data_IF_556720499984
#
_entry.id   IF_556720499984
#
_cell.length_a   1.000
_cell.length_b   1.000
_cell.length_c   1.000
_cell.angle_alpha   90.00
_cell.angle_beta   90.00
_cell.angle_gamma   90.00
#
_symmetry.space_group_name_H-M   'P 1'
#
loop_
_entity.id
_entity.type
_entity.pdbx_description
1 polymer ?
2 non-polymer ?
3 water ?
#
# COMPACT_ATOMS: atom_id res chain seq x y z
N UNK A 6 1.51 26.84 8.70
CA UNK A 6 1.28 26.90 7.25
C UNK A 6 1.78 25.59 6.67
N UNK A 7 0.93 24.96 5.87
CA UNK A 7 1.24 23.69 5.21
C UNK A 7 0.99 23.88 3.72
N UNK A 8 1.52 22.93 2.95
CA UNK A 8 1.36 22.89 1.48
C UNK A 8 0.83 21.49 1.19
N UNK A 9 0.01 21.40 0.16
CA UNK A 9 -0.50 20.10 -0.31
C UNK A 9 -0.25 19.99 -1.82
N UNK A 10 0.43 18.92 -2.24
CA UNK A 10 0.56 18.60 -3.66
C UNK A 10 -0.36 17.42 -3.88
N UNK A 11 -0.97 17.34 -5.04
CA UNK A 11 -1.76 16.15 -5.30
C UNK A 11 -1.05 15.28 -6.30
N UNK A 12 -1.52 14.05 -6.46
CA UNK A 12 -0.88 13.09 -7.39
C UNK A 12 -0.91 13.61 -8.80
N UNK A 13 -2.05 13.48 -9.47
CA UNK A 13 -2.20 14.02 -10.84
C UNK A 13 -0.83 14.08 -11.53
N UNK A 14 -0.09 15.19 -11.42
CA UNK A 14 1.18 15.29 -12.17
C UNK A 14 2.41 15.26 -11.29
N UNK A 15 2.27 14.78 -10.05
CA UNK A 15 3.40 14.80 -9.10
C UNK A 15 3.86 13.35 -8.88
N UNK A 16 3.43 12.45 -9.75
CA UNK A 16 3.93 11.05 -9.67
C UNK A 16 4.41 10.56 -11.03
N UNK A 17 5.49 9.79 -11.05
CA UNK A 17 6.00 9.11 -12.27
C UNK A 17 5.68 7.62 -12.17
N UNK A 18 5.30 7.07 -13.30
CA UNK A 18 4.89 5.67 -13.41
C UNK A 18 6.10 4.82 -13.76
N UNK A 19 6.18 3.66 -13.13
CA UNK A 19 7.15 2.60 -13.38
C UNK A 19 6.42 1.27 -13.51
N UNK A 20 6.72 0.52 -14.57
CA UNK A 20 6.19 -0.84 -14.74
C UNK A 20 4.73 -0.80 -15.10
N UNK A 21 3.91 -1.68 -14.52
CA UNK A 21 2.56 -2.00 -15.04
C UNK A 21 1.53 -1.05 -14.46
N UNK A 22 1.45 0.12 -15.06
CA UNK A 22 0.57 1.24 -14.68
C UNK A 22 -0.13 1.73 -15.92
N UNK A 23 -1.44 1.82 -15.84
CA UNK A 23 -2.23 2.48 -16.91
C UNK A 23 -3.13 3.49 -16.19
N UNK A 24 -3.52 4.52 -16.92
CA UNK A 24 -4.46 5.56 -16.44
C UNK A 24 -5.64 5.45 -17.37
N UNK A 25 -6.88 5.21 -16.89
CA UNK A 25 -8.10 5.23 -17.73
C UNK A 25 -9.27 5.51 -16.82
N UNK A 26 -10.39 5.96 -17.36
CA UNK A 26 -11.63 6.09 -16.58
C UNK A 26 -12.27 4.70 -16.44
N UNK A 27 -13.12 4.52 -15.44
CA UNK A 27 -14.01 3.35 -15.32
C UNK A 27 -15.42 3.85 -15.14
N UNK A 28 -16.09 4.25 -16.21
CA UNK A 28 -17.35 5.02 -16.05
C UNK A 28 -18.45 4.08 -15.54
N UNK A 29 -18.37 2.77 -15.76
CA UNK A 29 -19.43 1.81 -15.35
C UNK A 29 -19.27 1.62 -13.83
N UNK A 30 -18.07 1.33 -13.42
CA UNK A 30 -17.79 0.94 -12.02
C UNK A 30 -17.54 2.15 -11.09
N UNK A 31 -16.92 3.19 -11.60
CA UNK A 31 -16.58 4.41 -10.81
C UNK A 31 -17.08 5.65 -11.53
N UNK A 32 -18.41 5.78 -11.75
CA UNK A 32 -18.95 6.88 -12.53
C UNK A 32 -18.66 8.25 -11.93
N UNK A 33 -18.37 8.37 -10.63
CA UNK A 33 -18.09 9.70 -10.03
C UNK A 33 -16.61 10.06 -10.15
N UNK A 34 -15.79 9.08 -10.47
CA UNK A 34 -14.33 9.25 -10.54
C UNK A 34 -13.94 9.69 -11.95
N UNK A 35 -12.83 10.40 -12.05
CA UNK A 35 -12.18 10.64 -13.34
C UNK A 35 -11.17 9.56 -13.59
N UNK A 36 -10.07 9.93 -14.21
CA UNK A 36 -9.05 8.95 -14.65
C UNK A 36 -8.48 8.32 -13.39
N UNK A 37 -8.65 7.00 -13.26
CA UNK A 37 -8.04 6.18 -12.18
C UNK A 37 -6.78 5.56 -12.72
N UNK A 38 -5.89 5.26 -11.80
CA UNK A 38 -4.58 4.72 -12.14
C UNK A 38 -4.54 3.29 -11.67
N UNK A 39 -4.31 2.38 -12.61
CA UNK A 39 -4.50 0.94 -12.38
C UNK A 39 -3.18 0.26 -12.46
N UNK A 40 -2.96 -0.61 -11.49
CA UNK A 40 -1.77 -1.48 -11.42
C UNK A 40 -2.20 -2.88 -11.85
N UNK A 41 -1.28 -3.57 -12.51
CA UNK A 41 -1.35 -5.04 -12.68
C UNK A 41 -2.31 -5.44 -13.80
N UNK A 42 -2.68 -4.54 -14.71
CA UNK A 42 -3.65 -4.90 -15.77
C UNK A 42 -2.98 -5.83 -16.78
N UNK A 43 -1.65 -5.76 -16.91
CA UNK A 43 -0.87 -6.43 -17.98
C UNK A 43 -0.66 -7.89 -17.57
N UNK A 44 -1.72 -8.66 -17.73
CA UNK A 44 -1.73 -10.07 -17.33
C UNK A 44 -0.54 -10.78 -17.98
N UNK A 45 0.24 -11.51 -17.16
CA UNK A 45 1.17 -12.55 -17.66
C UNK A 45 1.50 -13.52 -16.53
N UNK A 46 0.89 -14.73 -16.55
CA UNK A 46 1.10 -15.69 -15.47
C UNK A 46 2.52 -16.26 -15.48
N UNK A 47 3.27 -16.15 -16.60
CA UNK A 47 4.71 -16.53 -16.63
C UNK A 47 5.49 -15.72 -15.58
N UNK A 48 5.34 -14.38 -15.62
CA UNK A 48 6.20 -13.38 -14.96
C UNK A 48 5.49 -12.71 -13.77
N UNK A 49 4.16 -12.68 -13.73
CA UNK A 49 3.44 -11.78 -12.81
C UNK A 49 3.70 -10.36 -13.24
N UNK A 50 3.19 -9.42 -12.48
CA UNK A 50 3.32 -8.02 -12.92
C UNK A 50 3.47 -7.18 -11.66
N UNK A 51 4.13 -6.04 -11.78
CA UNK A 51 4.25 -5.09 -10.66
C UNK A 51 4.18 -3.71 -11.29
N UNK A 52 3.98 -2.72 -10.44
CA UNK A 52 4.09 -1.31 -10.84
C UNK A 52 4.35 -0.43 -9.64
N UNK A 53 4.94 0.74 -9.83
CA UNK A 53 5.08 1.71 -8.73
C UNK A 53 4.87 3.12 -9.27
N UNK A 54 4.16 3.93 -8.48
CA UNK A 54 4.04 5.39 -8.69
C UNK A 54 5.02 6.02 -7.74
N UNK A 55 5.97 6.75 -8.27
CA UNK A 55 7.00 7.40 -7.45
C UNK A 55 6.65 8.88 -7.30
N UNK A 56 6.49 9.36 -6.07
CA UNK A 56 6.24 10.80 -5.84
C UNK A 56 7.46 11.55 -6.35
N UNK A 57 7.24 12.64 -7.07
CA UNK A 57 8.33 13.39 -7.73
C UNK A 57 9.12 14.22 -6.72
N UNK A 58 8.57 14.51 -5.53
CA UNK A 58 9.29 15.30 -4.49
C UNK A 58 9.78 14.36 -3.40
N UNK A 59 10.81 14.77 -2.68
CA UNK A 59 11.36 13.97 -1.57
C UNK A 59 10.47 14.12 -0.34
N UNK A 60 10.50 13.09 0.49
CA UNK A 60 9.89 13.09 1.84
C UNK A 60 10.97 13.44 2.85
N UNK A 61 10.67 14.42 3.71
CA UNK A 61 11.60 14.92 4.76
C UNK A 61 11.08 14.41 6.10
N UNK A 62 11.74 13.43 6.70
CA UNK A 62 11.30 12.86 8.00
C UNK A 62 11.72 13.73 9.20
N UNK A 63 12.28 14.92 8.99
CA UNK A 63 12.48 15.90 10.09
C UNK A 63 11.24 16.79 10.24
N UNK A 64 10.30 16.70 9.30
CA UNK A 64 9.09 17.55 9.35
C UNK A 64 7.88 16.62 9.29
N UNK A 65 6.77 17.07 9.88
CA UNK A 65 5.48 16.35 9.79
C UNK A 65 5.15 16.14 8.32
N UNK A 66 4.34 15.13 8.05
CA UNK A 66 3.62 15.03 6.76
C UNK A 66 2.36 14.21 6.97
N UNK A 67 1.44 14.40 6.05
CA UNK A 67 0.32 13.46 5.89
C UNK A 67 0.22 13.12 4.43
N UNK A 68 0.30 11.84 4.13
CA UNK A 68 0.07 11.30 2.77
C UNK A 68 -1.24 10.53 2.74
N UNK A 69 -2.09 10.84 1.79
CA UNK A 69 -3.41 10.21 1.65
C UNK A 69 -3.42 9.57 0.28
N UNK A 70 -3.67 8.27 0.23
CA UNK A 70 -3.80 7.54 -1.06
C UNK A 70 -5.13 6.83 -1.10
N UNK A 71 -6.05 7.22 -1.98
CA UNK A 71 -7.27 6.47 -2.17
C UNK A 71 -6.88 5.17 -2.88
N UNK A 72 -7.35 4.05 -2.36
CA UNK A 72 -7.10 2.74 -3.03
C UNK A 72 -8.40 1.98 -3.15
N UNK A 73 -8.46 1.18 -4.20
CA UNK A 73 -9.57 0.28 -4.47
C UNK A 73 -8.95 -1.07 -4.79
N UNK A 74 -9.26 -2.07 -4.00
CA UNK A 74 -8.67 -3.41 -4.12
C UNK A 74 -9.46 -4.26 -5.10
N UNK A 75 -8.78 -5.22 -5.68
CA UNK A 75 -9.42 -6.28 -6.47
C UNK A 75 -10.46 -7.04 -5.63
N UNK A 76 -11.61 -7.31 -6.25
CA UNK A 76 -12.68 -8.11 -5.63
C UNK A 76 -12.32 -9.58 -5.87
N UNK A 77 -11.26 -10.05 -5.23
CA UNK A 77 -10.55 -11.31 -5.55
C UNK A 77 -9.94 -11.93 -4.31
N UNK A 78 -10.14 -13.24 -4.18
CA UNK A 78 -9.74 -14.03 -3.02
C UNK A 78 -8.24 -13.95 -2.81
N UNK A 79 -7.78 -14.22 -1.61
CA UNK A 79 -6.36 -13.95 -1.30
C UNK A 79 -5.40 -15.01 -1.89
N UNK A 80 -5.88 -16.09 -2.51
CA UNK A 80 -4.96 -16.99 -3.24
C UNK A 80 -4.89 -16.67 -4.73
N UNK A 81 -5.76 -15.81 -5.26
CA UNK A 81 -5.80 -15.54 -6.71
C UNK A 81 -5.51 -14.07 -7.03
N UNK A 82 -5.75 -13.14 -6.10
CA UNK A 82 -5.63 -11.70 -6.36
C UNK A 82 -4.22 -11.17 -6.15
N UNK A 83 -4.14 -9.87 -6.26
CA UNK A 83 -2.90 -9.09 -6.15
C UNK A 83 -2.31 -9.27 -4.75
N UNK A 84 -1.04 -8.93 -4.66
CA UNK A 84 -0.24 -9.05 -3.40
C UNK A 84 -0.74 -8.02 -2.41
N UNK A 85 -1.18 -6.87 -2.90
CA UNK A 85 -1.71 -5.78 -2.08
C UNK A 85 -1.11 -4.45 -2.47
N UNK A 86 -0.91 -3.59 -1.48
CA UNK A 86 -0.38 -2.25 -1.66
C UNK A 86 0.83 -2.09 -0.77
N UNK A 87 1.93 -1.60 -1.34
CA UNK A 87 3.12 -1.29 -0.56
C UNK A 87 3.37 0.18 -0.64
N UNK A 88 3.23 0.88 0.48
CA UNK A 88 3.50 2.32 0.56
C UNK A 88 4.89 2.42 1.09
N UNK A 89 5.84 2.54 0.19
CA UNK A 89 7.27 2.35 0.49
C UNK A 89 7.95 3.71 0.63
N UNK A 90 8.87 3.78 1.57
CA UNK A 90 9.89 4.84 1.66
C UNK A 90 11.21 4.18 1.37
N UNK A 91 12.00 4.81 0.53
CA UNK A 91 13.29 4.25 0.11
C UNK A 91 14.17 5.34 -0.44
N UNK A 92 15.48 5.19 -0.29
CA UNK A 92 16.46 6.09 -0.95
C UNK A 92 16.62 5.66 -2.42
N UNK A 93 16.12 4.46 -2.76
CA UNK A 93 16.07 3.94 -4.15
C UNK A 93 14.86 4.48 -4.89
N UNK A 94 14.62 4.01 -6.11
CA UNK A 94 13.62 4.63 -7.01
C UNK A 94 12.71 3.55 -7.59
N UNK A 95 11.79 3.97 -8.46
CA UNK A 95 10.87 3.02 -9.10
C UNK A 95 11.60 2.00 -9.93
N UNK A 96 12.69 2.40 -10.60
CA UNK A 96 13.49 1.50 -11.48
C UNK A 96 14.03 0.39 -10.58
N UNK A 97 14.51 0.75 -9.39
CA UNK A 97 15.07 -0.24 -8.43
C UNK A 97 13.94 -1.20 -8.04
N UNK A 98 12.78 -0.66 -7.77
CA UNK A 98 11.66 -1.51 -7.34
C UNK A 98 11.36 -2.55 -8.43
N UNK A 99 11.35 -2.16 -9.70
CA UNK A 99 11.04 -3.13 -10.77
C UNK A 99 12.13 -4.24 -10.75
N UNK A 100 13.37 -3.92 -10.37
CA UNK A 100 14.55 -4.82 -10.51
C UNK A 100 14.75 -5.66 -9.25
N UNK A 101 14.31 -5.18 -8.10
CA UNK A 101 14.69 -5.80 -6.81
C UNK A 101 13.41 -6.22 -6.07
N UNK A 102 12.26 -5.63 -6.37
CA UNK A 102 11.01 -5.97 -5.68
C UNK A 102 10.78 -5.04 -4.54
N UNK A 103 9.63 -5.22 -3.89
CA UNK A 103 9.12 -4.28 -2.90
C UNK A 103 8.97 -4.86 -1.52
N UNK A 104 7.84 -4.54 -0.89
CA UNK A 104 7.62 -4.81 0.55
C UNK A 104 6.39 -5.71 0.73
N UNK A 105 5.91 -6.36 -0.32
CA UNK A 105 4.66 -7.15 -0.23
C UNK A 105 4.92 -8.66 -0.15
N UNK A 106 6.18 -9.08 -0.22
CA UNK A 106 6.54 -10.51 -0.27
C UNK A 106 7.56 -10.76 0.80
N UNK A 107 8.46 -11.72 0.64
CA UNK A 107 9.44 -12.01 1.71
C UNK A 107 10.74 -11.23 1.46
N UNK A 108 10.96 -10.67 0.26
CA UNK A 108 12.26 -10.07 -0.15
C UNK A 108 12.00 -8.93 -1.14
N UNK A 109 12.70 -7.81 -1.03
CA UNK A 109 12.71 -6.76 -2.06
C UNK A 109 13.89 -5.84 -1.90
N UNK A 110 13.73 -4.57 -2.31
CA UNK A 110 14.80 -3.55 -2.23
C UNK A 110 15.37 -3.50 -0.83
N UNK A 111 16.68 -3.53 -0.70
CA UNK A 111 17.33 -3.37 0.61
C UNK A 111 16.85 -2.06 1.27
N UNK A 112 16.49 -2.16 2.55
CA UNK A 112 16.26 -1.03 3.47
C UNK A 112 14.98 -0.32 3.12
N UNK A 113 14.25 -0.72 2.08
CA UNK A 113 12.91 -0.16 1.83
C UNK A 113 11.97 -0.52 2.97
N UNK A 114 11.05 0.35 3.28
CA UNK A 114 10.17 0.15 4.45
C UNK A 114 8.91 0.93 4.20
N UNK A 115 7.88 0.60 4.95
CA UNK A 115 6.64 1.36 4.83
C UNK A 115 5.48 0.54 5.30
N UNK A 116 4.31 0.92 4.81
CA UNK A 116 3.06 0.28 5.24
C UNK A 116 2.55 -0.62 4.12
N UNK A 117 2.13 -1.85 4.44
CA UNK A 117 1.51 -2.73 3.43
C UNK A 117 0.09 -3.03 3.85
N UNK A 118 -0.80 -3.00 2.86
CA UNK A 118 -2.09 -3.72 2.86
C UNK A 118 -1.83 -5.01 2.11
N UNK A 119 -1.70 -6.11 2.82
CA UNK A 119 -1.35 -7.41 2.23
C UNK A 119 -2.67 -8.09 1.91
N UNK A 120 -2.89 -8.40 0.65
CA UNK A 120 -4.18 -8.93 0.18
C UNK A 120 -3.99 -10.31 -0.39
N UNK A 121 -2.85 -10.94 -0.10
CA UNK A 121 -2.53 -12.26 -0.68
C UNK A 121 -1.93 -13.18 0.37
N UNK A 122 -2.35 -14.42 0.34
CA UNK A 122 -1.69 -15.51 1.08
C UNK A 122 -0.67 -16.10 0.12
N UNK A 123 0.57 -15.69 0.31
CA UNK A 123 1.71 -16.07 -0.55
C UNK A 123 3.02 -16.31 0.21
N UNK A 124 3.22 -15.96 1.47
CA UNK A 124 4.61 -15.93 2.03
C UNK A 124 4.69 -16.48 3.44
N UNK A 125 5.87 -16.77 3.95
CA UNK A 125 5.95 -17.22 5.37
C UNK A 125 5.34 -16.15 6.30
N UNK A 126 5.59 -14.83 6.12
CA UNK A 126 5.09 -13.76 7.06
C UNK A 126 3.54 -13.77 7.16
N UNK A 127 2.84 -14.09 6.07
CA UNK A 127 1.38 -14.37 5.93
C UNK A 127 0.92 -15.53 6.81
N UNK A 128 1.83 -16.33 7.33
CA UNK A 128 1.51 -17.63 7.98
C UNK A 128 1.06 -17.39 9.41
N UNK A 129 1.27 -16.16 9.91
CA UNK A 129 1.06 -15.75 11.33
C UNK A 129 -0.45 -15.65 11.60
N UNK A 130 -1.04 -16.73 12.12
CA UNK A 130 -2.51 -16.92 12.38
C UNK A 130 -2.94 -16.00 13.53
N UNK A 131 -2.01 -15.63 14.43
CA UNK A 131 -2.33 -14.85 15.66
C UNK A 131 -2.53 -13.40 15.21
N UNK A 132 -1.52 -12.85 14.52
CA UNK A 132 -1.46 -11.40 14.27
C UNK A 132 -2.10 -11.05 12.94
N UNK A 133 -1.93 -11.90 11.94
CA UNK A 133 -2.14 -11.44 10.54
C UNK A 133 -3.32 -12.10 9.83
N UNK A 134 -3.34 -13.42 9.69
CA UNK A 134 -4.22 -14.02 8.67
C UNK A 134 -4.56 -15.45 9.06
N UNK A 135 -5.84 -15.80 9.08
CA UNK A 135 -6.27 -17.20 9.33
C UNK A 135 -7.29 -17.69 8.29
N UNK A 136 -7.86 -16.76 7.48
CA UNK A 136 -8.83 -17.10 6.42
C UNK A 136 -8.10 -17.16 5.08
N UNK A 137 -8.05 -18.33 4.45
CA UNK A 137 -7.24 -18.53 3.22
C UNK A 137 -8.15 -19.08 2.12
N UNK A 138 -7.97 -18.55 0.91
CA UNK A 138 -8.57 -19.08 -0.31
C UNK A 138 -9.55 -18.10 -0.91
N UNK A 139 -10.85 -18.41 -0.83
CA UNK A 139 -11.90 -17.58 -1.47
C UNK A 139 -12.08 -16.28 -0.67
N UNK A 140 -11.65 -16.25 0.60
CA UNK A 140 -11.82 -15.08 1.49
C UNK A 140 -11.06 -13.87 0.92
N UNK A 141 -11.75 -12.74 0.89
CA UNK A 141 -11.16 -11.46 0.46
C UNK A 141 -10.59 -10.82 1.72
N UNK A 142 -9.72 -11.55 2.36
CA UNK A 142 -9.21 -11.19 3.70
C UNK A 142 -7.69 -11.09 3.63
N UNK A 143 -7.18 -10.00 4.14
CA UNK A 143 -5.74 -9.80 4.26
C UNK A 143 -5.44 -9.14 5.55
N UNK A 144 -4.44 -8.30 5.56
CA UNK A 144 -4.01 -7.66 6.81
C UNK A 144 -3.17 -6.45 6.48
N UNK A 145 -3.11 -5.56 7.42
CA UNK A 145 -2.22 -4.40 7.34
C UNK A 145 -1.08 -4.51 8.34
N UNK A 146 0.04 -3.91 8.00
CA UNK A 146 1.16 -3.76 8.95
C UNK A 146 2.25 -2.92 8.31
N UNK A 147 3.02 -2.25 9.12
CA UNK A 147 4.32 -1.74 8.64
C UNK A 147 5.27 -2.92 8.49
N UNK A 148 6.21 -2.72 7.57
CA UNK A 148 7.29 -3.69 7.30
C UNK A 148 8.57 -2.91 7.02
N UNK A 149 9.69 -3.58 7.21
CA UNK A 149 11.00 -3.03 6.84
C UNK A 149 11.68 -4.16 6.13
N UNK A 150 12.26 -3.84 4.99
CA UNK A 150 13.29 -4.70 4.39
C UNK A 150 14.64 -4.45 5.06
N UNK A 151 15.34 -5.52 5.38
CA UNK A 151 16.64 -5.41 6.02
C UNK A 151 17.70 -4.95 5.02
N UNK A 152 18.95 -4.91 5.48
CA UNK A 152 20.12 -4.57 4.65
C UNK A 152 20.23 -5.60 3.52
N UNK A 153 19.66 -6.79 3.78
CA UNK A 153 19.69 -7.99 2.89
C UNK A 153 18.43 -8.05 2.02
N UNK A 154 17.55 -7.06 2.09
CA UNK A 154 16.29 -7.07 1.32
C UNK A 154 15.16 -7.85 1.98
N UNK A 155 15.42 -8.63 3.01
CA UNK A 155 14.38 -9.52 3.58
C UNK A 155 13.32 -8.66 4.30
N UNK A 156 12.05 -8.94 4.05
CA UNK A 156 10.93 -8.17 4.64
C UNK A 156 10.58 -8.73 6.02
N UNK A 157 10.54 -7.82 6.98
CA UNK A 157 10.18 -8.14 8.38
C UNK A 157 8.97 -7.31 8.73
N UNK A 158 8.12 -7.87 9.56
CA UNK A 158 7.00 -7.11 10.14
C UNK A 158 7.54 -6.25 11.30
N UNK A 159 7.21 -4.97 11.31
CA UNK A 159 7.74 -4.02 12.34
C UNK A 159 6.59 -3.16 12.83
N UNK A 160 6.86 -2.40 13.87
CA UNK A 160 5.87 -1.49 14.45
C UNK A 160 4.80 -2.27 15.18
N UNK A 161 3.67 -1.61 15.39
CA UNK A 161 2.62 -2.15 16.25
C UNK A 161 1.65 -2.87 15.36
N UNK A 162 1.00 -3.88 15.90
CA UNK A 162 -0.27 -4.35 15.30
C UNK A 162 -1.28 -3.19 15.40
N UNK A 163 -2.46 -3.43 14.89
CA UNK A 163 -3.54 -2.43 14.86
C UNK A 163 -3.89 -2.10 16.31
N UNK A 164 -4.06 -0.81 16.56
CA UNK A 164 -4.35 -0.26 17.90
C UNK A 164 -5.84 -0.55 18.18
N UNK A 165 -6.13 -1.14 19.32
CA UNK A 165 -7.48 -1.05 19.92
C UNK A 165 -8.52 -1.49 18.89
N UNK A 166 -8.23 -2.63 18.29
CA UNK A 166 -9.24 -3.39 17.53
C UNK A 166 -9.55 -4.66 18.34
N UNK A 167 -10.74 -5.16 18.10
CA UNK A 167 -11.21 -6.41 18.69
C UNK A 167 -11.10 -7.47 17.60
N UNK A 168 -10.69 -7.10 16.38
CA UNK A 168 -10.61 -8.07 15.26
C UNK A 168 -9.66 -9.21 15.56
N UNK A 169 -9.98 -10.41 15.12
CA UNK A 169 -9.04 -11.55 15.22
C UNK A 169 -8.99 -12.15 13.84
N UNK A 170 -7.81 -12.19 13.20
CA UNK A 170 -6.57 -11.65 13.75
C UNK A 170 -6.53 -10.13 13.85
N UNK A 171 -5.68 -9.61 14.73
CA UNK A 171 -5.65 -8.17 15.11
C UNK A 171 -5.42 -7.34 13.85
N UNK A 172 -4.58 -7.77 12.91
CA UNK A 172 -4.23 -6.90 11.75
C UNK A 172 -5.18 -7.11 10.57
N UNK A 173 -6.23 -7.92 10.74
CA UNK A 173 -7.18 -8.29 9.66
C UNK A 173 -7.71 -7.05 8.92
N UNK A 174 -7.81 -7.18 7.62
CA UNK A 174 -8.54 -6.24 6.74
C UNK A 174 -9.36 -7.08 5.79
N UNK A 175 -10.66 -6.86 5.75
CA UNK A 175 -11.51 -7.46 4.68
C UNK A 175 -11.39 -6.50 3.52
N UNK A 176 -10.60 -6.83 2.51
CA UNK A 176 -10.13 -5.84 1.52
C UNK A 176 -11.13 -5.68 0.37
N UNK A 177 -12.16 -6.52 0.30
CA UNK A 177 -13.19 -6.40 -0.75
C UNK A 177 -14.41 -7.22 -0.34
N UNK A 178 -15.54 -6.82 -0.91
CA UNK A 178 -16.80 -7.57 -0.79
C UNK A 178 -17.56 -7.32 -2.08
N UNK A 179 -18.68 -7.99 -2.21
CA UNK A 179 -19.48 -7.95 -3.46
C UNK A 179 -20.58 -6.89 -3.41
N UNK A 180 -20.66 -6.12 -2.31
CA UNK A 180 -21.68 -5.08 -2.07
C UNK A 180 -21.90 -4.27 -3.35
N UNK A 181 -23.19 -4.06 -3.62
CA UNK A 181 -23.69 -3.05 -4.59
C UNK A 181 -24.03 -1.75 -3.86
N UNK A 182 -24.28 -1.85 -2.55
CA UNK A 182 -24.50 -0.65 -1.71
C UNK A 182 -23.18 0.01 -1.31
N UNK A 183 -22.54 0.74 -2.21
CA UNK A 183 -21.19 1.28 -1.93
C UNK A 183 -21.26 2.30 -0.79
N UNK A 184 -22.36 3.05 -0.63
CA UNK A 184 -22.41 4.20 0.31
C UNK A 184 -23.27 3.81 1.50
N UNK A 185 -23.25 2.54 1.82
CA UNK A 185 -23.68 1.84 3.06
C UNK A 185 -23.23 2.61 4.30
N UNK A 186 -22.12 3.34 4.26
CA UNK A 186 -21.38 3.71 5.47
C UNK A 186 -20.42 2.63 5.94
N UNK A 187 -20.68 1.35 5.65
CA UNK A 187 -19.76 0.24 5.96
C UNK A 187 -18.60 0.34 4.99
N UNK A 188 -17.52 -0.22 5.46
CA UNK A 188 -16.29 -0.28 4.69
C UNK A 188 -16.40 -1.30 3.55
N UNK A 189 -16.11 -0.85 2.32
CA UNK A 189 -16.14 -1.69 1.09
C UNK A 189 -14.82 -1.47 0.34
N UNK A 190 -13.88 -2.40 0.52
CA UNK A 190 -12.48 -2.20 0.11
C UNK A 190 -12.31 -2.20 -1.39
N UNK A 191 -13.30 -2.69 -2.13
CA UNK A 191 -13.23 -2.67 -3.60
C UNK A 191 -13.56 -1.29 -4.12
N UNK A 192 -14.16 -0.44 -3.29
CA UNK A 192 -14.41 0.97 -3.63
C UNK A 192 -13.16 1.75 -3.23
N UNK A 193 -13.14 3.05 -3.53
CA UNK A 193 -11.98 3.88 -3.14
C UNK A 193 -12.14 4.22 -1.68
N UNK A 194 -11.07 3.96 -0.95
CA UNK A 194 -10.97 4.31 0.48
C UNK A 194 -9.58 4.85 0.75
N UNK A 195 -9.49 5.84 1.62
CA UNK A 195 -8.20 6.50 1.87
C UNK A 195 -7.33 5.64 2.76
N UNK A 196 -6.10 5.45 2.34
CA UNK A 196 -4.97 5.14 3.26
C UNK A 196 -4.36 6.47 3.70
N UNK A 197 -4.22 6.67 4.99
CA UNK A 197 -3.66 7.93 5.52
C UNK A 197 -2.40 7.54 6.27
N UNK A 198 -1.28 8.06 5.81
CA UNK A 198 0.01 7.93 6.50
C UNK A 198 0.34 9.26 7.13
N UNK A 199 0.17 9.30 8.43
CA UNK A 199 0.43 10.55 9.15
C UNK A 199 1.77 10.37 9.81
N UNK A 200 2.65 11.30 9.59
CA UNK A 200 3.94 11.25 10.25
C UNK A 200 4.04 12.45 11.19
N UNK A 201 4.36 12.13 12.43
CA UNK A 201 4.57 13.10 13.51
C UNK A 201 6.07 13.12 13.79
N UNK A 202 6.78 14.18 13.38
CA UNK A 202 8.24 14.24 13.50
C UNK A 202 8.62 14.25 14.98
N UNK A 203 7.86 14.91 15.83
CA UNK A 203 8.16 15.07 17.27
C UNK A 203 8.29 13.70 17.93
N UNK A 204 7.46 12.73 17.54
CA UNK A 204 7.44 11.38 18.13
C UNK A 204 8.03 10.37 17.15
N UNK A 205 8.57 10.84 16.02
CA UNK A 205 9.20 9.98 14.99
C UNK A 205 8.26 8.84 14.62
N UNK A 206 6.95 9.06 14.62
CA UNK A 206 5.97 7.98 14.43
C UNK A 206 5.13 8.21 13.16
N UNK A 207 5.06 7.22 12.30
CA UNK A 207 4.06 7.17 11.19
C UNK A 207 2.86 6.44 11.73
N UNK A 208 1.68 7.05 11.62
CA UNK A 208 0.38 6.41 11.89
C UNK A 208 -0.20 6.10 10.53
N UNK A 209 -0.60 4.86 10.30
CA UNK A 209 -1.33 4.46 9.08
C UNK A 209 -2.78 4.18 9.45
N UNK A 210 -3.70 4.79 8.73
CA UNK A 210 -5.14 4.59 8.93
C UNK A 210 -5.70 4.04 7.64
N UNK A 211 -6.39 2.92 7.72
CA UNK A 211 -7.08 2.35 6.56
C UNK A 211 -8.18 1.46 7.09
N UNK A 212 -9.34 1.57 6.48
CA UNK A 212 -10.50 0.75 6.85
C UNK A 212 -10.85 0.93 8.33
N UNK A 213 -10.63 2.12 8.88
CA UNK A 213 -10.98 2.43 10.28
C UNK A 213 -10.07 1.74 11.26
N UNK A 214 -8.95 1.21 10.79
CA UNK A 214 -7.93 0.62 11.67
C UNK A 214 -6.68 1.48 11.61
N UNK A 215 -5.97 1.51 12.72
CA UNK A 215 -4.78 2.33 12.89
C UNK A 215 -3.59 1.44 13.22
N UNK A 216 -2.48 1.68 12.53
CA UNK A 216 -1.17 1.10 12.84
C UNK A 216 -0.16 2.20 13.09
N UNK A 217 0.86 1.96 13.90
CA UNK A 217 1.95 2.92 14.06
C UNK A 217 3.26 2.16 13.99
N UNK A 218 4.26 2.86 13.48
CA UNK A 218 5.66 2.43 13.50
C UNK A 218 6.51 3.67 13.69
N UNK A 219 7.67 3.52 14.32
CA UNK A 219 8.63 4.63 14.42
C UNK A 219 9.59 4.60 13.24
N UNK A 220 10.31 5.70 13.05
CA UNK A 220 11.40 5.72 12.07
C UNK A 220 12.41 4.64 12.45
N UNK A 221 12.66 4.42 13.75
CA UNK A 221 13.61 3.36 14.15
C UNK A 221 13.08 2.00 13.69
N UNK A 222 11.77 1.75 13.84
CA UNK A 222 11.17 0.46 13.42
C UNK A 222 11.39 0.28 11.92
N UNK A 223 11.32 1.36 11.17
CA UNK A 223 11.39 1.33 9.68
C UNK A 223 12.83 1.45 9.20
N UNK A 224 13.79 1.69 10.08
CA UNK A 224 15.19 1.82 9.65
C UNK A 224 15.39 3.11 8.86
N UNK A 225 14.56 4.13 9.13
CA UNK A 225 14.64 5.43 8.42
C UNK A 225 15.62 6.37 9.11
N UNK A 226 16.56 6.87 8.31
CA UNK A 226 17.56 7.87 8.76
C UNK A 226 16.94 9.25 8.48
N UNK A 227 16.51 9.93 9.53
CA UNK A 227 15.76 11.20 9.37
C UNK A 227 16.65 12.24 8.69
N UNK A 228 17.98 12.06 8.61
CA UNK A 228 18.87 13.09 8.03
C UNK A 228 18.86 12.96 6.51
N UNK A 229 18.38 11.83 5.99
CA UNK A 229 18.42 11.51 4.54
C UNK A 229 17.04 11.74 3.96
N UNK A 230 16.96 12.30 2.76
CA UNK A 230 15.67 12.52 2.05
C UNK A 230 15.24 11.19 1.45
N UNK A 231 13.98 10.88 1.51
CA UNK A 231 13.44 9.59 1.02
C UNK A 231 12.50 9.82 -0.16
N UNK A 232 12.44 8.80 -1.01
CA UNK A 232 11.44 8.74 -2.07
C UNK A 232 10.27 7.96 -1.50
N UNK A 233 9.10 8.27 -2.01
CA UNK A 233 7.84 7.60 -1.63
C UNK A 233 7.25 6.95 -2.87
N UNK A 234 7.02 5.65 -2.77
CA UNK A 234 6.45 4.85 -3.87
C UNK A 234 5.18 4.20 -3.39
N UNK A 235 4.17 4.25 -4.24
CA UNK A 235 2.94 3.45 -4.11
C UNK A 235 3.12 2.26 -5.04
N UNK A 236 3.09 1.07 -4.50
CA UNK A 236 3.46 -0.15 -5.26
C UNK A 236 2.37 -1.17 -5.14
N UNK A 237 2.24 -1.98 -6.17
CA UNK A 237 1.40 -3.18 -6.14
C UNK A 237 2.02 -4.18 -7.07
N UNK A 238 1.64 -5.42 -6.88
CA UNK A 238 2.19 -6.54 -7.66
C UNK A 238 1.15 -7.64 -7.65
N UNK A 239 1.25 -8.49 -8.63
CA UNK A 239 0.39 -9.68 -8.80
C UNK A 239 1.31 -10.83 -9.14
N UNK A 240 1.17 -11.90 -8.39
CA UNK A 240 2.12 -13.01 -8.55
C UNK A 240 2.01 -13.62 -9.95
N UNK A 241 3.13 -14.23 -10.38
CA UNK A 241 3.17 -15.27 -11.43
C UNK A 241 2.25 -16.41 -10.95
N UNK A 242 1.76 -17.19 -11.91
CA UNK A 242 0.95 -18.41 -11.66
C UNK A 242 -0.35 -18.00 -10.96
N UNK A 243 -0.79 -16.77 -11.14
CA UNK A 243 -2.18 -16.40 -10.73
C UNK A 243 -2.90 -16.02 -12.01
N UNK A 244 -3.86 -16.89 -12.29
CA UNK A 244 -4.87 -16.78 -13.34
C UNK A 244 -6.05 -16.08 -12.62
N UNK A 245 -5.90 -14.78 -12.49
CA UNK A 245 -7.00 -13.84 -12.14
C UNK A 245 -6.68 -12.44 -12.67
N UNK A 246 -7.66 -11.56 -12.68
CA UNK A 246 -7.23 -10.15 -12.73
C UNK A 246 -6.94 -9.77 -11.29
N UNK A 247 -5.82 -9.07 -11.14
CA UNK A 247 -5.34 -8.58 -9.84
C UNK A 247 -5.25 -7.09 -9.91
N UNK A 248 -6.25 -6.46 -10.51
CA UNK A 248 -6.18 -5.00 -10.84
C UNK A 248 -6.42 -4.22 -9.58
N UNK A 249 -5.50 -3.33 -9.29
CA UNK A 249 -5.47 -2.52 -8.05
C UNK A 249 -5.42 -1.05 -8.46
N UNK A 250 -6.29 -0.22 -7.90
CA UNK A 250 -6.48 1.13 -8.50
C UNK A 250 -6.37 2.22 -7.44
N UNK A 251 -5.90 3.38 -7.88
CA UNK A 251 -5.88 4.60 -7.06
C UNK A 251 -6.47 5.73 -7.89
N UNK A 252 -6.87 6.81 -7.22
CA UNK A 252 -7.26 8.05 -7.91
C UNK A 252 -6.15 9.03 -7.64
N UNK A 253 -5.30 9.20 -8.60
CA UNK A 253 -4.14 10.09 -8.42
C UNK A 253 -4.58 11.54 -8.07
N UNK A 254 -5.79 12.06 -8.43
CA UNK A 254 -6.33 13.39 -7.99
C UNK A 254 -6.71 13.39 -6.50
N UNK A 255 -6.95 12.20 -5.94
CA UNK A 255 -7.27 12.01 -4.52
C UNK A 255 -6.01 11.78 -3.69
N UNK A 256 -4.86 11.70 -4.35
CA UNK A 256 -3.58 11.42 -3.64
C UNK A 256 -3.08 12.79 -3.19
N UNK A 257 -2.89 13.00 -1.89
CA UNK A 257 -2.46 14.31 -1.32
C UNK A 257 -1.24 14.12 -0.42
N UNK A 258 -0.26 14.97 -0.59
CA UNK A 258 0.98 14.97 0.20
C UNK A 258 0.99 16.32 0.86
N UNK A 259 0.74 16.34 2.17
CA UNK A 259 0.68 17.61 2.93
C UNK A 259 1.90 17.71 3.85
N UNK A 260 2.62 18.82 3.81
CA UNK A 260 3.81 19.03 4.64
C UNK A 260 3.80 20.45 5.17
N UNK A 261 4.57 20.79 6.22
CA UNK A 261 4.73 22.19 6.63
C UNK A 261 5.43 22.92 5.50
N UNK A 262 5.28 24.24 5.43
CA UNK A 262 5.94 25.05 4.38
C UNK A 262 7.46 25.16 4.55
N UNK A 263 7.98 25.67 5.65
CA UNK A 263 9.42 26.05 5.78
C UNK A 263 10.05 26.12 4.37
X LIG B 1 1.04 -11.74 1.52
#
# INVERSE_FOLDING_TARGET
GPAMQDTVTKKGTGNFTAHGDIIHKTYKEEFPNEGTLTAFNTNFNPNTGTKGALEYNDKIDFNKDFTITVPVANNNQGNTTGADGWGFMFTQGNGQDFLNQGGILRDKGMANASGFKIDTAYNNVNDADKTNNLSQIGAAKVGYGTFVKNGADGVTNQVGQNALNTKDKPVNKIIYADNTTNHLDGQFHGQRLNDVVLNYDAATSTITATYAGKTWKATTDDLGIDKSQKYNFLITSSHMQNRYSNGIMRTNLEGVTITTPQAD
CA CA
#
